data_IF_506575808993
#
_entry.id   IF_506575808993
#
_cell.length_a   1.000
_cell.length_b   1.000
_cell.length_c   1.000
_cell.angle_alpha   90.00
_cell.angle_beta   90.00
_cell.angle_gamma   90.00
#
_symmetry.space_group_name_H-M   'P 1'
#
loop_
_entity.id
_entity.type
_entity.pdbx_description
1 polymer ?
#
# COMPACT_ATOMS: atom_id res chain seq x y z
N UNK A 1 3.93 19.30 -3.96
CA UNK A 1 4.16 17.96 -4.62
C UNK A 1 5.42 17.15 -4.20
N UNK A 2 7.08 17.80 -3.78
CA UNK A 2 7.49 16.90 -3.23
C UNK A 2 7.29 16.74 -1.87
N UNK A 3 7.36 17.35 -1.21
CA UNK A 3 7.51 17.90 0.01
C UNK A 3 5.98 16.51 0.72
N UNK A 4 4.95 16.65 0.14
CA UNK A 4 3.60 16.02 0.47
C UNK A 4 3.69 14.44 0.23
N UNK A 5 4.52 13.81 -0.94
CA UNK A 5 4.72 12.24 -1.39
C UNK A 5 5.87 12.21 -0.47
N UNK A 6 7.15 12.71 -0.01
CA UNK A 6 7.77 12.18 0.68
C UNK A 6 7.23 12.10 2.24
N UNK A 7 6.49 12.71 2.44
CA UNK A 7 5.60 12.70 3.72
C UNK A 7 4.91 11.34 3.83
N UNK A 8 4.63 11.49 2.75
CA UNK A 8 3.23 10.19 2.70
C UNK A 8 3.83 8.83 2.44
N UNK A 9 5.37 9.30 2.48
CA UNK A 9 5.94 7.57 1.43
C UNK A 9 6.46 7.33 3.24
N UNK A 10 7.09 8.47 4.21
CA UNK A 10 7.55 7.67 5.18
C UNK A 10 6.45 7.32 6.47
N UNK A 11 5.83 8.41 6.36
CA UNK A 11 4.15 8.01 7.39
C UNK A 11 4.13 6.10 6.89
N UNK A 12 3.69 6.09 5.66
CA UNK A 12 3.25 4.98 5.42
C UNK A 12 4.45 3.49 5.35
N UNK A 13 5.89 4.04 4.78
CA UNK A 13 6.71 3.32 5.70
C UNK A 13 6.71 2.94 6.69
N UNK A 14 6.73 3.75 8.00
CA UNK A 14 6.51 3.64 9.24
C UNK A 14 5.90 2.58 9.94
N UNK A 15 4.10 2.68 9.26
CA UNK A 15 3.20 2.23 10.05
C UNK A 15 3.16 0.68 9.03
N UNK A 16 3.79 0.70 7.59
CA UNK A 16 4.08 -0.92 6.95
C UNK A 16 5.07 -1.74 7.79
N UNK A 17 5.75 -0.92 8.14
CA UNK A 17 7.16 -1.74 9.63
C UNK A 17 6.14 -1.88 10.62
N UNK A 18 6.00 -1.11 11.40
CA UNK A 18 5.22 -1.48 12.75
C UNK A 18 3.78 -2.76 12.70
N UNK A 19 3.28 -2.66 10.72
CA UNK A 19 2.53 -3.37 10.81
C UNK A 19 2.86 -4.53 10.71
N UNK A 20 4.05 -4.90 10.02
CA UNK A 20 4.38 -5.82 9.69
C UNK A 20 5.19 -6.85 11.19
N UNK A 21 5.66 -5.77 11.91
CA UNK A 21 6.48 -6.15 13.19
C UNK A 21 5.32 -7.05 14.18
N UNK A 22 3.93 -6.01 14.15
CA UNK A 22 2.76 -6.53 14.81
C UNK A 22 2.63 -7.76 14.26
N UNK A 23 2.01 -7.98 13.01
CA UNK A 23 2.06 -9.58 12.54
C UNK A 23 2.83 -10.73 12.72
N UNK A 24 3.89 -10.63 12.85
CA UNK A 24 5.05 -11.37 13.05
C UNK A 24 4.98 -12.00 14.37
N UNK A 25 4.95 -11.46 15.64
CA UNK A 25 4.76 -11.31 16.35
C UNK A 25 2.95 -11.52 17.33
N UNK A 26 2.48 -10.04 17.85
CA UNK A 26 1.40 -9.96 18.57
C UNK A 26 0.26 -10.79 18.02
N UNK A 27 0.27 -10.54 16.88
CA UNK A 27 -1.16 -11.05 15.78
C UNK A 27 -0.88 -12.65 15.74
N UNK A 28 0.40 -13.26 15.05
CA UNK A 28 0.40 -14.65 15.06
C UNK A 28 -0.24 -15.15 16.11
N UNK A 29 0.38 -14.59 17.44
CA UNK A 29 -0.30 -14.96 18.46
C UNK A 29 -1.86 -15.53 18.96
N UNK A 30 -2.43 -14.38 18.74
CA UNK A 30 -3.64 -13.88 18.91
C UNK A 30 -4.91 -14.72 18.04
N UNK A 31 -3.59 -14.81 16.78
CA UNK A 31 -4.67 -16.06 15.80
C UNK A 31 -4.64 -17.39 15.85
N UNK A 32 -3.41 -17.57 16.02
CA UNK A 32 -3.32 -19.28 16.56
C UNK A 32 -4.03 -19.84 17.15
N UNK A 33 -5.18 -19.45 17.55
CA UNK A 33 -6.10 -20.27 18.05
C UNK A 33 -7.67 -20.55 17.33
N UNK A 34 -7.63 -19.41 16.62
CA UNK A 34 -8.57 -19.34 15.51
C UNK A 34 -8.27 -20.38 13.97
N UNK A 35 -9.52 -21.19 13.94
CA UNK A 35 -9.47 -22.37 12.43
C UNK A 35 -9.28 -21.40 11.41
N UNK A 36 -9.78 -20.31 11.01
CA UNK A 36 -8.94 -19.40 9.97
C UNK A 36 -7.50 -18.90 10.18
N UNK A 37 -6.93 -18.57 11.56
CA UNK A 37 -5.90 -18.05 12.42
C UNK A 37 -4.91 -17.81 11.16
N UNK A 38 -4.18 -19.29 10.49
CA UNK A 38 -3.07 -19.07 9.32
C UNK A 38 -3.69 -18.29 8.21
N UNK A 39 -4.67 -18.33 7.78
CA UNK A 39 -5.39 -17.30 6.31
C UNK A 39 -5.14 -16.12 6.79
N UNK A 40 -5.65 -15.57 7.69
CA UNK A 40 -5.42 -14.39 8.54
C UNK A 40 -4.22 -13.48 8.48
N UNK A 41 -3.73 -14.75 8.84
CA UNK A 41 -2.30 -14.24 9.37
C UNK A 41 -1.32 -13.90 7.73
N UNK A 42 -1.80 -15.11 6.63
CA UNK A 42 -1.17 -14.22 5.40
C UNK A 42 -2.10 -13.52 4.51
N UNK A 43 -3.08 -12.90 4.68
CA UNK A 43 -3.64 -11.78 4.71
C UNK A 43 -3.12 -10.55 4.99
N UNK A 44 -2.38 -10.39 6.12
CA UNK A 44 -1.79 -9.22 6.68
C UNK A 44 -0.68 -9.40 6.79
N UNK A 45 -0.03 -10.51 6.17
CA UNK A 45 1.39 -10.52 5.11
C UNK A 45 1.68 -9.46 4.07
N UNK A 46 0.28 -10.12 3.34
CA UNK A 46 0.24 -9.25 1.89
C UNK A 46 -0.10 -8.26 1.78
N UNK A 47 -0.78 -7.60 2.87
CA UNK A 47 -1.25 -6.47 3.29
C UNK A 47 0.12 -5.88 3.86
N UNK A 48 0.76 -6.10 4.53
CA UNK A 48 2.00 -5.19 4.94
C UNK A 48 3.23 -5.40 3.92
N UNK A 49 3.41 -6.33 3.00
CA UNK A 49 4.18 -6.39 2.00
C UNK A 49 4.05 -5.12 0.76
N UNK A 50 2.51 -5.61 0.17
CA UNK A 50 2.47 -4.38 -0.57
C UNK A 50 1.92 -2.73 -0.27
N UNK A 51 1.96 -2.59 1.13
CA UNK A 51 2.30 -1.11 1.86
C UNK A 51 3.34 -0.81 1.79
N UNK A 52 4.31 -1.41 2.14
CA UNK A 52 5.68 -1.08 2.31
C UNK A 52 5.94 -0.83 0.74
N UNK A 53 5.95 -1.75 -0.28
CA UNK A 53 6.59 -1.79 -2.03
C UNK A 53 5.61 -0.25 -2.37
N UNK A 54 4.57 0.22 -1.54
CA UNK A 54 4.23 1.34 -2.24
C UNK A 54 3.94 2.40 -1.33
N UNK A 55 4.61 2.14 -0.19
CA UNK A 55 5.40 3.18 0.21
C UNK A 55 6.67 3.34 0.19
N UNK A 56 7.46 2.75 -0.67
CA UNK A 56 8.91 3.42 -1.31
C UNK A 56 8.18 3.94 -2.51
N UNK A 57 7.39 3.28 -3.21
CA UNK A 57 6.85 4.39 -4.84
C UNK A 57 6.45 5.59 -4.44
N UNK A 58 5.54 5.45 -3.60
CA UNK A 58 5.35 6.59 -2.89
C UNK A 58 6.53 7.65 -2.76
N UNK A 59 7.80 7.30 -2.35
CA UNK A 59 9.35 8.06 -2.15
C UNK A 59 9.39 8.47 -3.53
N UNK A 60 9.25 7.19 -4.33
CA UNK A 60 10.67 7.24 -5.95
C UNK A 60 9.20 8.71 -6.49
N UNK A 61 7.95 8.86 -6.43
CA UNK A 61 7.52 9.60 -6.92
C UNK A 61 7.57 11.02 -6.48
N UNK A 62 8.31 11.18 -5.04
CA UNK A 62 8.73 12.87 -5.09
C UNK A 62 9.86 12.76 -5.07
N UNK A 63 10.71 11.66 -5.17
CA UNK A 63 12.26 11.90 -5.96
C UNK A 63 11.96 12.52 -6.99
N UNK A 64 11.09 12.20 -7.93
CA UNK A 64 10.70 12.17 -9.33
C UNK A 64 9.78 13.78 -10.08
N UNK A 65 9.71 14.57 -8.62
CA UNK A 65 9.03 15.85 -9.13
C UNK A 65 9.80 16.97 -9.07
N UNK A 66 9.56 17.68 -10.38
CA UNK A 66 10.56 18.56 -10.67
C UNK A 66 11.34 18.18 -12.08
N UNK A 67 11.65 16.44 -12.39
CA UNK A 67 12.78 16.12 -13.37
C UNK A 67 11.76 15.59 -14.57
N UNK A 68 9.91 15.23 -14.30
CA UNK A 68 8.95 14.48 -14.89
C UNK A 68 7.90 15.52 -15.17
N UNK A 69 7.35 15.25 -16.36
CA UNK A 69 5.65 16.34 -16.24
C UNK A 69 4.99 15.69 -14.66
N UNK A 70 4.61 16.75 -14.30
CA UNK A 70 3.79 16.91 -13.18
C UNK A 70 2.33 16.01 -12.66
N UNK A 71 1.78 15.59 -14.22
CA UNK A 71 0.39 15.46 -14.10
C UNK A 71 0.10 14.24 -13.90
N UNK A 72 1.24 12.98 -14.88
CA UNK A 72 1.28 11.68 -14.52
C UNK A 72 1.75 11.76 -13.28
N UNK A 73 2.75 11.72 -13.03
CA UNK A 73 3.26 11.79 -11.36
C UNK A 73 2.27 12.05 -10.38
N UNK A 74 1.35 13.42 -10.15
CA UNK A 74 0.52 13.24 -9.65
C UNK A 74 -0.42 12.24 -9.57
N UNK A 75 -1.06 11.55 -10.42
CA UNK A 75 -1.91 10.63 -11.03
C UNK A 75 -0.96 9.69 -10.37
N UNK A 76 0.42 8.81 -10.31
CA UNK A 76 1.02 8.02 -9.75
C UNK A 76 0.58 7.97 -8.24
N UNK A 77 0.74 8.97 -8.01
CA UNK A 77 1.36 9.22 -6.36
C UNK A 77 -0.30 9.02 -5.74
N UNK A 78 -1.46 9.71 -5.85
CA UNK A 78 -2.38 9.75 -5.50
C UNK A 78 -3.00 8.25 -5.77
N UNK A 79 -2.76 7.25 -7.00
CA UNK A 79 -3.46 6.09 -7.11
C UNK A 79 -2.34 5.01 -5.96
N UNK A 80 -1.00 5.47 -5.91
CA UNK A 80 -0.51 4.73 -4.96
C UNK A 80 -1.19 4.87 -3.24
N UNK A 81 -1.57 6.11 -2.85
CA UNK A 81 -2.31 5.96 -1.65
C UNK A 81 -3.38 5.81 -1.46
N UNK A 82 -4.30 5.56 -2.75
CA UNK A 82 -5.66 4.93 -2.66
C UNK A 82 -5.53 3.60 -2.64
N UNK A 83 -4.55 2.93 -3.57
CA UNK A 83 -3.88 1.49 -3.36
C UNK A 83 -3.90 0.85 -2.43
N UNK A 84 -3.12 1.71 -1.40
CA UNK A 84 -2.53 0.86 0.25
C UNK A 84 -3.68 1.48 1.07
N UNK A 85 -5.12 2.17 0.56
CA UNK A 85 -5.75 2.49 1.76
C UNK A 85 -6.96 1.05 1.16
N UNK A 86 -6.97 0.67 0.10
CA UNK A 86 -8.58 0.05 -0.12
C UNK A 86 -7.65 -1.31 -0.63
N UNK A 87 -6.43 -1.63 -1.03
CA UNK A 87 -5.79 -3.29 -1.13
C UNK A 87 -5.13 -3.11 0.46
N UNK A 88 -4.46 -2.65 1.18
CA UNK A 88 -3.85 -2.76 2.70
C UNK A 88 -4.73 -2.81 3.85
N UNK A 89 -5.41 -1.60 3.37
CA UNK A 89 -6.38 -0.97 4.29
C UNK A 89 -7.98 -2.68 4.80
N UNK A 90 -8.37 -2.62 3.61
CA UNK A 90 -9.20 -3.80 3.45
C UNK A 90 -8.66 -5.19 3.65
N UNK A 91 -7.44 -5.15 3.87
CA UNK A 91 -7.02 -6.88 4.06
C UNK A 91 -6.76 -7.07 5.49
N UNK A 92 -6.28 -5.34 6.01
CA UNK A 92 -6.15 -5.57 7.64
C UNK A 92 -7.25 -5.26 8.12
N UNK A 93 -8.41 -4.58 7.57
CA UNK A 93 -9.76 -4.63 8.23
C UNK A 93 -10.15 -6.09 8.36
N UNK A 94 -10.27 -6.81 7.63
CA UNK A 94 -10.54 -8.43 7.23
C UNK A 94 -10.30 -9.25 8.26
N UNK A 95 -8.94 -8.90 8.53
CA UNK A 95 -7.94 -9.55 9.96
C UNK A 95 -8.43 -8.94 10.82
N UNK A 96 -8.63 -7.89 11.36
CA UNK A 96 -8.70 -7.90 12.53
C UNK A 96 -10.43 -7.82 13.08
N UNK A 97 -11.13 -7.91 12.21
CA UNK A 97 -12.68 -7.93 12.42
C UNK A 97 -13.54 -8.71 11.66
N UNK A 98 -12.49 -9.92 11.13
CA UNK A 98 -13.46 -11.08 10.42
C UNK A 98 -14.45 -10.57 9.99
N UNK A 99 -14.60 -9.27 9.18
CA UNK A 99 -15.41 -8.89 8.31
C UNK A 99 -14.95 -9.52 6.62
N UNK A 100 -15.36 -10.31 6.09
CA UNK A 100 -15.41 -10.78 4.47
C UNK A 100 -15.85 -10.29 4.09
N UNK A 101 -17.09 -9.00 3.91
CA UNK A 101 -17.32 -8.51 3.37
C UNK A 101 -16.75 -7.50 2.54
N UNK A 102 -15.25 -6.54 3.64
CA UNK A 102 -14.46 -6.05 2.92
C UNK A 102 -13.61 -6.14 1.46
N UNK A 103 -13.74 -7.35 1.31
CA UNK A 103 -13.08 -8.50 0.45
C UNK A 103 -12.95 -7.82 -1.04
N UNK A 104 -14.08 -7.57 -1.49
CA UNK A 104 -14.10 -6.72 -2.96
C UNK A 104 -13.68 -5.28 -2.78
N UNK A 105 -13.38 -4.80 -1.67
CA UNK A 105 -12.18 -3.82 -1.85
C UNK A 105 -10.92 -3.81 -2.24
N UNK A 106 -10.28 -4.72 -1.89
CA UNK A 106 -9.21 -5.69 -2.04
C UNK A 106 -8.80 -5.56 -3.77
N UNK A 107 -9.27 -6.00 -4.35
CA UNK A 107 -8.98 -5.58 -6.16
C UNK A 107 -9.09 -4.70 -6.65
N UNK A 108 -10.12 -4.06 -6.11
CA UNK A 108 -9.99 -2.27 -6.55
C UNK A 108 -8.83 -1.63 -5.99
N UNK A 109 -8.45 -1.90 -4.79
CA UNK A 109 -7.19 -0.97 -4.48
C UNK A 109 -5.92 -1.71 -5.24
N UNK A 110 -5.81 -3.22 -5.75
CA UNK A 110 -4.71 -3.25 -6.77
C UNK A 110 -5.07 -2.86 -7.80
N UNK A 111 -6.24 -2.54 -8.66
CA UNK A 111 -6.13 -1.77 -9.65
C UNK A 111 -5.90 -0.28 -9.50
N UNK A 112 -5.90 0.31 -8.53
CA UNK A 112 -5.22 1.60 -7.98
C UNK A 112 -3.56 1.57 -8.29
N UNK A 113 -3.14 0.52 -7.79
CA UNK A 113 -1.60 0.31 -7.98
C UNK A 113 -1.27 0.00 -9.28
N UNK A 114 -1.89 -0.93 -9.78
CA UNK A 114 -1.63 -0.94 -11.72
C UNK A 114 -1.88 0.37 -12.35
N UNK A 115 -2.84 1.43 -11.86
CA UNK A 115 -3.04 2.37 -12.65
C UNK A 115 -1.69 3.54 -12.16
N UNK A 116 -1.64 3.59 -11.06
CA UNK A 116 -0.09 4.08 -10.10
C UNK A 116 1.11 3.95 -11.09
N UNK A 117 1.74 2.56 -11.56
CA UNK A 117 2.68 1.92 -11.86
C UNK A 117 3.12 2.23 -13.22
N UNK A 118 1.53 2.08 -14.15
CA UNK A 118 1.15 2.55 -15.64
C UNK A 118 1.34 4.06 -15.43
N UNK A 119 1.19 4.91 -14.61
CA UNK A 119 0.95 6.12 -14.92
C UNK A 119 2.15 7.05 -14.56
N UNK A 120 3.67 5.80 -13.80
CA UNK A 120 4.79 6.43 -14.02
C UNK A 120 5.78 6.09 -14.94
N UNK A 121 5.30 5.00 -15.40
CA UNK A 121 5.61 4.63 -16.72
C UNK A 121 5.62 5.65 -17.55
N UNK A 122 4.44 5.99 -18.08
CA UNK A 122 4.06 7.17 -18.53
C UNK A 122 5.20 8.31 -18.41
N UNK A 123 5.44 9.05 -17.32
CA UNK A 123 5.99 10.00 -16.83
C UNK A 123 7.49 9.85 -17.22
N UNK A 124 7.78 8.68 -17.01
CA UNK A 124 9.10 8.21 -17.38
C UNK A 124 9.40 8.75 -18.85
N UNK A 125 8.04 7.87 -20.08
CA UNK A 125 8.84 8.16 -21.08
C UNK A 125 8.47 9.38 -21.61
N UNK A 126 7.77 10.42 -20.50
CA UNK A 126 7.64 12.07 -20.82
C UNK A 126 9.01 12.90 -20.61
N UNK A 127 9.79 12.06 -19.85
CA UNK A 127 10.83 12.77 -19.11
C UNK A 127 11.87 13.54 -20.23
N UNK A 128 12.39 14.45 -20.05
CA UNK A 128 13.46 15.44 -20.48
C UNK A 128 14.93 15.39 -20.27
#
# INVERSE_FOLDING_TARGET
MFRIFLALSAVNGFLAVALGAFGAHGLRQRLAPLVDGAQRLDWWRTAAHFHLFHALALGLVALLAGRVPAAPLSIAGSAFVAGIALFSGSLYAMVLTGLRALGPLTPVGGVCFLVGWAALAWAALRAR
#
